data_IF_699702970222
#
_entry.id   IF_699702970222
#
_cell.length_a   1.000
_cell.length_b   1.000
_cell.length_c   1.000
_cell.angle_alpha   90.00
_cell.angle_beta   90.00
_cell.angle_gamma   90.00
#
_symmetry.space_group_name_H-M   'P 1'
#
loop_
_entity.id
_entity.type
_entity.pdbx_description
1 polymer ?
#
# COMPACT_ATOMS: atom_id res chain seq x y z
N UNK A 1 15.63 0.42 -4.43
CA UNK A 1 15.83 -0.95 -3.75
C UNK A 1 13.84 -0.67 -3.48
N UNK A 2 13.34 -1.53 -3.57
CA UNK A 2 11.98 -1.79 -3.55
C UNK A 2 11.56 -3.44 -2.61
N UNK A 3 11.30 -3.67 -1.21
CA UNK A 3 11.15 -4.82 -0.42
C UNK A 3 9.23 -5.04 -0.08
N UNK A 4 9.08 -6.06 -0.10
CA UNK A 4 7.67 -6.14 -0.43
C UNK A 4 7.77 -7.72 0.65
N UNK A 5 6.65 -7.75 1.19
CA UNK A 5 6.17 -8.63 2.42
C UNK A 5 4.79 -9.16 2.10
N UNK A 6 4.87 -10.75 2.10
CA UNK A 6 3.70 -11.44 2.15
C UNK A 6 4.78 -12.91 2.89
N UNK A 7 3.79 -13.81 2.84
CA UNK A 7 3.98 -15.18 3.67
C UNK A 7 3.00 -15.32 4.86
N UNK A 8 3.44 -16.61 5.55
CA UNK A 8 2.31 -17.15 6.74
C UNK A 8 3.58 -16.62 7.84
N UNK A 9 2.69 -16.54 9.18
CA UNK A 9 2.82 -16.10 10.16
C UNK A 9 4.49 -16.36 11.04
N UNK A 10 4.98 -15.25 11.89
CA UNK A 10 6.24 -15.83 12.15
C UNK A 10 6.42 -15.07 13.48
N UNK A 11 7.25 -15.19 14.46
CA UNK A 11 7.37 -14.88 15.65
C UNK A 11 8.38 -13.24 15.31
N UNK A 12 7.73 -12.39 16.04
CA UNK A 12 8.32 -10.59 16.53
C UNK A 12 8.10 -9.87 15.14
N UNK A 13 7.03 -10.79 14.12
CA UNK A 13 6.25 -9.72 12.84
C UNK A 13 5.10 -8.81 13.17
N UNK A 14 4.67 -7.84 12.39
CA UNK A 14 3.74 -7.18 12.57
C UNK A 14 2.25 -7.56 11.77
N UNK A 15 1.38 -6.30 11.53
CA UNK A 15 0.46 -7.02 10.90
C UNK A 15 0.70 -6.20 9.51
N UNK A 16 1.55 -6.70 8.56
CA UNK A 16 2.58 -5.95 7.88
C UNK A 16 1.87 -7.08 6.35
N UNK A 17 0.60 -8.19 6.22
CA UNK A 17 0.67 -8.45 4.86
C UNK A 17 0.50 -7.29 4.03
N UNK A 18 1.02 -7.65 2.88
CA UNK A 18 0.96 -6.62 1.44
C UNK A 18 1.45 -5.57 2.00
N UNK A 19 2.41 -5.14 2.55
CA UNK A 19 3.14 -4.32 2.91
C UNK A 19 3.66 -4.04 2.27
N UNK A 20 4.67 -2.62 1.70
CA UNK A 20 6.14 -2.69 0.77
C UNK A 20 6.57 -1.47 1.01
N UNK A 21 8.10 -1.24 1.51
CA UNK A 21 9.19 -0.09 1.67
C UNK A 21 9.50 0.14 0.14
N UNK A 22 9.76 1.09 -0.06
CA UNK A 22 10.56 1.81 -1.18
C UNK A 22 11.81 2.93 -0.63
N UNK A 23 12.60 2.88 -1.52
CA UNK A 23 14.13 3.70 -1.36
C UNK A 23 14.59 3.95 -2.10
N UNK A 24 14.93 5.24 -2.90
CA UNK A 24 15.83 5.34 -4.05
C UNK A 24 16.32 6.45 -3.85
N UNK A 25 17.18 7.69 -4.21
CA UNK A 25 17.79 8.55 -4.22
C UNK A 25 18.09 9.38 -2.65
N UNK A 26 19.20 8.19 -2.34
CA UNK A 26 19.32 8.16 -0.86
C UNK A 26 18.17 8.64 0.48
N UNK A 27 16.96 8.22 -0.15
CA UNK A 27 16.27 8.75 0.54
C UNK A 27 15.02 7.03 1.11
N UNK A 28 14.57 7.04 2.61
CA UNK A 28 13.36 6.37 2.66
C UNK A 28 12.03 6.49 2.37
N UNK A 29 11.77 6.94 1.12
CA UNK A 29 10.15 7.28 0.39
C UNK A 29 8.90 6.89 0.86
N UNK A 30 9.23 5.24 0.95
CA UNK A 30 8.41 4.50 1.57
C UNK A 30 8.68 3.55 2.52
N UNK A 31 8.27 3.73 3.90
CA UNK A 31 8.74 3.25 5.14
C UNK A 31 8.08 2.42 6.13
N UNK A 32 8.48 1.21 7.10
CA UNK A 32 7.48 1.08 8.01
C UNK A 32 7.99 1.90 9.24
N UNK A 33 7.03 1.98 10.07
CA UNK A 33 7.36 2.83 11.75
C UNK A 33 8.58 2.70 12.46
N UNK A 34 9.59 2.99 13.17
CA UNK A 34 9.73 2.62 14.09
C UNK A 34 9.35 2.85 15.78
N UNK A 35 9.90 1.62 16.43
CA UNK A 35 9.36 2.21 17.92
C UNK A 35 8.04 1.28 18.44
N UNK A 36 7.76 0.34 17.60
CA UNK A 36 6.51 -0.47 18.14
C UNK A 36 6.93 -1.04 19.31
N UNK A 37 5.79 -1.04 20.45
CA UNK A 37 6.14 -1.77 21.69
C UNK A 37 5.75 -3.30 21.69
N UNK A 38 6.65 -4.10 22.59
CA UNK A 38 5.73 -5.21 22.58
C UNK A 38 4.53 -5.57 23.44
N UNK A 39 4.30 -4.98 24.03
CA UNK A 39 2.99 -4.80 25.36
C UNK A 39 2.03 -4.43 24.66
N UNK A 40 1.01 -5.06 23.86
CA UNK A 40 -0.16 -4.24 23.39
C UNK A 40 -1.03 -3.46 24.36
N UNK A 41 -0.74 -3.21 25.26
CA UNK A 41 -1.15 -2.20 26.50
C UNK A 41 -1.07 -0.53 25.98
N UNK A 42 0.21 -0.89 25.27
CA UNK A 42 1.40 0.82 25.19
C UNK A 42 0.52 1.27 23.86
N UNK A 43 0.26 2.33 23.77
CA UNK A 43 -0.23 3.04 22.21
C UNK A 43 0.46 2.33 21.10
N UNK A 44 2.14 2.99 21.48
CA UNK A 44 2.68 2.40 20.19
C UNK A 44 2.87 1.08 20.16
N UNK A 45 2.19 -0.06 20.01
CA UNK A 45 1.17 -1.35 19.62
C UNK A 45 0.71 -0.83 18.49
N UNK A 46 0.05 0.47 18.48
CA UNK A 46 -0.64 0.69 16.82
C UNK A 46 0.33 0.47 15.55
N UNK A 47 1.80 0.67 16.28
CA UNK A 47 2.63 0.35 15.25
C UNK A 47 2.89 -0.89 14.35
N UNK A 48 1.93 -1.89 15.06
CA UNK A 48 2.42 -3.49 14.48
C UNK A 48 1.11 -3.80 14.01
N UNK A 49 0.27 -2.81 13.83
CA UNK A 49 -1.41 -3.11 12.93
C UNK A 49 -1.31 -2.40 11.70
N UNK A 50 -1.94 -3.06 10.92
CA UNK A 50 -2.11 -2.82 9.40
C UNK A 50 -1.79 -1.37 9.40
N UNK A 51 -3.01 -0.63 10.02
CA UNK A 51 -3.07 0.77 10.10
C UNK A 51 -1.91 1.94 9.99
N UNK A 52 -0.64 0.96 10.33
CA UNK A 52 0.65 2.04 10.46
C UNK A 52 1.70 1.38 9.61
N UNK A 53 1.37 0.10 8.63
CA UNK A 53 1.93 -0.22 7.40
C UNK A 53 1.65 0.46 5.62
N UNK A 54 2.41 0.15 4.51
CA UNK A 54 1.83 0.50 3.32
C UNK A 54 1.18 -0.17 2.65
N UNK A 55 -0.35 -0.41 3.35
CA UNK A 55 -0.99 -1.54 2.99
C UNK A 55 -2.37 -1.43 3.00
N UNK A 56 -3.58 -1.94 2.51
CA UNK A 56 -4.43 -1.90 2.28
C UNK A 56 -5.50 -1.65 3.81
N UNK A 57 -6.69 -1.09 3.83
CA UNK A 57 -7.89 -1.40 4.82
C UNK A 57 -8.98 -1.77 4.62
N UNK A 58 -9.71 -2.06 5.20
CA UNK A 58 -11.52 -2.51 4.81
C UNK A 58 -12.03 -1.76 6.04
N UNK A 59 -12.77 -0.41 5.82
CA UNK A 59 -13.81 0.16 6.81
C UNK A 59 -12.77 0.62 7.97
N UNK A 60 -11.59 0.94 7.37
CA UNK A 60 -10.18 1.39 7.94
C UNK A 60 -9.70 0.46 8.80
N UNK A 61 -9.95 -0.65 9.06
CA UNK A 61 -9.53 -1.68 9.80
C UNK A 61 -8.38 -2.41 8.94
N UNK A 62 -7.47 -2.94 9.91
CA UNK A 62 -6.30 -3.74 9.22
C UNK A 62 -7.15 -5.39 9.19
N UNK A 63 -6.07 -6.49 8.74
CA UNK A 63 -5.99 -7.57 8.81
C UNK A 63 -5.86 -8.27 10.64
N UNK A 64 -6.44 -9.44 10.74
CA UNK A 64 -5.73 -10.11 12.09
C UNK A 64 -4.57 -9.90 12.67
N UNK A 65 -4.23 -9.17 13.72
CA UNK A 65 -3.16 -9.84 14.24
C UNK A 65 -3.54 -9.69 15.52
N UNK A 66 -2.19 -10.63 16.66
CA UNK A 66 -2.50 -11.32 17.81
C UNK A 66 -1.95 -10.29 18.92
N UNK A 67 -2.53 -9.80 20.14
CA UNK A 67 -2.46 -9.38 21.03
C UNK A 67 -1.65 -10.19 22.23
N UNK A 68 -1.45 -10.90 22.18
CA UNK A 68 -0.53 -12.34 23.02
C UNK A 68 -1.79 -13.15 24.00
N UNK A 69 -3.39 -12.27 23.67
CA UNK A 69 -4.37 -13.59 24.10
C UNK A 69 -4.60 -14.72 23.55
N UNK A 70 -4.01 -15.24 22.52
CA UNK A 70 -3.93 -16.49 21.84
C UNK A 70 -2.99 -17.21 22.05
N UNK A 71 -2.49 -16.92 23.05
CA UNK A 71 -1.09 -18.36 23.55
C UNK A 71 -0.03 -18.14 22.90
N UNK A 72 -0.14 -17.79 21.99
CA UNK A 72 1.08 -17.61 21.11
C UNK A 72 1.83 -16.35 20.19
N UNK A 73 3.13 -16.42 20.27
CA UNK A 73 3.68 -15.05 19.78
C UNK A 73 3.38 -14.51 18.26
N UNK A 74 2.99 -15.40 17.45
CA UNK A 74 2.74 -15.63 15.68
C UNK A 74 1.57 -14.79 15.72
N UNK A 75 1.05 -14.27 14.83
CA UNK A 75 -0.13 -14.13 14.25
C UNK A 75 -0.97 -15.23 13.39
N UNK A 76 -2.40 -15.29 13.42
CA UNK A 76 -2.75 -16.50 12.32
C UNK A 76 -3.08 -15.72 10.79
N UNK A 77 -2.70 -15.10 10.56
CA UNK A 77 -2.63 -13.62 9.16
C UNK A 77 -1.52 -14.03 8.12
N UNK A 78 -1.96 -14.98 7.27
CA UNK A 78 -1.46 -15.15 6.20
C UNK A 78 -0.98 -14.94 4.76
N UNK A 79 -0.51 -14.36 4.31
CA UNK A 79 -0.68 -13.69 2.28
C UNK A 79 -0.03 -15.31 1.57
N UNK A 80 -0.15 -14.85 0.42
CA UNK A 80 0.04 -15.83 -0.50
C UNK A 80 0.88 -15.11 -1.90
N UNK A 81 2.01 -15.33 -1.72
CA UNK A 81 2.36 -14.98 -3.89
C UNK A 81 2.15 -15.47 -4.15
N UNK A 82 1.13 -15.91 -5.01
CA UNK A 82 0.61 -16.04 -6.45
C UNK A 82 1.63 -16.36 -7.76
N UNK A 83 1.87 -15.50 -7.96
CA UNK A 83 3.12 -14.79 -8.98
C UNK A 83 4.01 -14.12 -8.78
N UNK A 84 5.42 -14.17 -9.31
CA UNK A 84 6.73 -13.48 -9.39
C UNK A 84 7.43 -13.53 -10.89
N UNK A 85 7.14 -12.59 -11.09
CA UNK A 85 7.92 -12.37 -12.17
C UNK A 85 9.09 -11.34 -12.49
N UNK A 86 10.37 -11.37 -13.19
CA UNK A 86 11.31 -10.70 -13.13
C UNK A 86 11.81 -10.95 -14.58
N UNK A 87 12.06 -9.49 -14.93
CA UNK A 87 12.45 -9.33 -16.67
C UNK A 87 13.46 -7.97 -16.54
N UNK A 88 14.01 -8.20 -15.28
CA UNK A 88 15.06 -7.49 -15.35
C UNK A 88 14.76 -5.77 -14.75
N UNK A 89 14.70 -4.57 -15.74
CA UNK A 89 13.93 -3.49 -14.99
C UNK A 89 12.44 -3.49 -14.96
N UNK A 90 11.89 -4.62 -15.24
CA UNK A 90 10.99 -4.90 -15.10
C UNK A 90 10.07 -5.58 -14.14
N UNK A 91 9.62 -5.65 -12.56
CA UNK A 91 9.46 -6.92 -12.08
C UNK A 91 8.25 -6.90 -10.88
N UNK A 92 7.27 -7.43 -11.16
CA UNK A 92 6.01 -7.65 -10.57
C UNK A 92 6.11 -8.97 -9.47
N UNK A 93 4.69 -8.63 -8.66
CA UNK A 93 4.31 -9.99 -8.25
C UNK A 93 2.86 -10.14 -7.52
N UNK A 94 2.29 -10.93 -7.62
CA UNK A 94 0.53 -10.71 -6.76
C UNK A 94 0.90 -11.45 -5.60
N UNK A 95 0.27 -11.00 -4.71
CA UNK A 95 0.05 -11.68 -3.35
C UNK A 95 -1.32 -11.57 -2.91
N UNK A 96 -1.87 -12.50 -2.23
CA UNK A 96 -3.13 -12.97 -2.02
C UNK A 96 -3.69 -12.88 -0.74
N UNK A 97 -4.12 -11.70 -0.07
CA UNK A 97 -3.88 -11.78 1.46
C UNK A 97 -5.56 -11.82 2.87
N UNK A 98 -6.44 -12.25 1.77
CA UNK A 98 -7.73 -12.92 1.64
C UNK A 98 -7.83 -13.57 3.01
N UNK A 99 -7.18 -14.42 3.48
CA UNK A 99 -7.21 -14.79 4.74
C UNK A 99 -6.96 -14.37 5.65
N UNK A 100 -5.73 -13.14 6.03
CA UNK A 100 -5.82 -12.22 7.16
C UNK A 100 -6.97 -11.39 7.39
N UNK A 101 -7.54 -11.11 6.44
CA UNK A 101 -8.80 -10.07 6.78
C UNK A 101 -9.87 -10.43 6.78
N UNK A 102 -10.37 -11.98 6.17
CA UNK A 102 -11.34 -12.59 6.83
C UNK A 102 -11.40 -13.26 8.02
N UNK A 103 -10.76 -13.44 8.75
CA UNK A 103 -10.05 -13.76 10.38
C UNK A 103 -10.97 -12.53 11.30
N UNK A 104 -10.73 -11.48 10.72
CA UNK A 104 -11.74 -10.37 11.62
C UNK A 104 -12.86 -9.94 10.70
N UNK A 105 -13.27 -10.11 9.59
CA UNK A 105 -14.32 -9.65 8.38
C UNK A 105 -14.67 -10.63 7.79
N UNK A 106 -15.78 -11.44 8.40
CA UNK A 106 -15.97 -12.84 7.08
C UNK A 106 -16.66 -12.76 6.01
N UNK A 107 -16.77 -11.34 5.88
CA UNK A 107 -17.86 -10.86 4.74
C UNK A 107 -16.80 -10.40 3.72
N UNK A 108 -15.47 -10.41 3.81
CA UNK A 108 -14.23 -10.79 2.86
C UNK A 108 -14.32 -11.86 2.19
N UNK A 109 -14.10 -11.63 0.87
CA UNK A 109 -14.07 -12.86 -0.04
C UNK A 109 -12.82 -12.62 -0.98
N UNK A 110 -12.43 -11.36 -0.88
CA UNK A 110 -10.77 -11.78 -1.99
C UNK A 110 -10.44 -10.69 -1.61
N UNK A 111 -8.72 -10.21 -1.17
CA UNK A 111 -8.26 -9.31 -1.06
C UNK A 111 -6.78 -9.42 -1.45
N UNK A 112 -6.39 -8.72 -2.28
CA UNK A 112 -4.76 -9.18 -3.35
C UNK A 112 -4.19 -7.84 -3.62
N UNK A 113 -3.04 -7.50 -3.65
CA UNK A 113 -2.24 -6.08 -3.88
C UNK A 113 -1.22 -7.40 -4.98
N UNK A 114 -1.13 -6.02 -5.73
CA UNK A 114 0.29 -6.58 -6.89
C UNK A 114 1.00 -5.47 -6.99
N UNK A 115 2.12 -5.64 -7.30
CA UNK A 115 3.09 -4.38 -7.03
C UNK A 115 3.59 -4.36 -8.46
N UNK A 116 3.93 -3.94 -9.06
CA UNK A 116 5.02 -3.51 -10.51
C UNK A 116 6.09 -2.48 -10.37
N UNK A 117 7.17 -2.77 -9.99
CA UNK A 117 8.77 -2.08 -10.05
C UNK A 117 9.17 -1.80 -11.21
N UNK A 118 8.95 -1.15 -12.02
CA UNK A 118 10.05 -0.66 -12.53
C UNK A 118 11.28 0.59 -12.77
N UNK A 119 12.48 -0.11 -12.75
CA UNK A 119 13.27 0.20 -11.92
C UNK A 119 13.92 1.36 -12.67
N UNK A 120 14.26 2.48 -11.54
CA UNK A 120 14.67 2.80 -10.47
C UNK A 120 13.43 3.28 -9.91
N UNK A 121 12.29 4.04 -10.19
CA UNK A 121 11.61 4.91 -10.02
C UNK A 121 9.98 5.21 -9.71
N UNK A 122 9.68 4.27 -11.23
CA UNK A 122 8.18 3.89 -10.73
C UNK A 122 7.72 2.59 -10.41
N UNK A 123 6.64 2.44 -9.64
CA UNK A 123 5.93 1.13 -8.80
C UNK A 123 4.34 1.65 -9.13
N UNK A 124 3.60 0.82 -9.69
CA UNK A 124 2.52 0.26 -9.93
C UNK A 124 2.04 -0.37 -9.14
N UNK A 125 0.97 0.19 -8.34
CA UNK A 125 0.13 -1.04 -7.45
C UNK A 125 -1.30 -1.30 -8.13
N UNK A 126 -1.85 -2.31 -7.45
CA UNK A 126 -2.84 -2.90 -8.25
C UNK A 126 -3.71 -3.33 -6.97
N UNK A 127 -4.45 -2.88 -6.27
CA UNK A 127 -5.52 -3.23 -5.29
C UNK A 127 -6.72 -4.29 -5.63
N UNK A 128 -6.96 -4.92 -5.36
CA UNK A 128 -8.33 -5.86 -5.22
C UNK A 128 -8.94 -6.10 -4.26
N UNK A 129 -10.06 -5.84 -4.27
CA UNK A 129 -11.13 -6.13 -3.02
C UNK A 129 -12.75 -7.16 -3.24
N UNK A 130 -12.83 -8.19 -2.98
CA UNK A 130 -14.37 -8.53 -3.42
C UNK A 130 -14.93 -8.32 -1.63
N UNK A 131 -16.38 -8.63 -1.26
CA UNK A 131 -16.94 -8.60 -0.45
C UNK A 131 -18.18 -9.20 -0.76
N UNK A 132 -18.62 -10.11 0.22
CA UNK A 132 -19.68 -11.40 0.23
C UNK A 132 -21.31 -10.39 -0.34
N UNK A 133 -21.90 -9.53 0.87
CA UNK A 133 -22.79 -9.03 0.64
C UNK A 133 -22.85 -7.37 0.98
N UNK A 134 -22.01 -6.60 2.21
CA UNK A 134 -21.93 -5.24 2.49
C UNK A 134 -20.61 -4.53 1.23
N UNK A 135 -21.05 -3.49 0.75
CA UNK A 135 -19.84 -2.83 0.38
C UNK A 135 -19.26 -1.91 2.07
N UNK A 136 -17.79 -1.67 1.46
CA UNK A 136 -17.09 -1.43 2.37
C UNK A 136 -16.28 -0.45 1.68
N UNK A 137 -15.89 0.78 2.05
CA UNK A 137 -14.87 1.74 2.14
C UNK A 137 -13.67 0.73 1.99
N UNK A 138 -12.69 1.13 0.77
CA UNK A 138 -11.47 0.26 0.89
C UNK A 138 -10.09 1.33 0.68
N UNK A 139 -8.98 1.17 1.09
CA UNK A 139 -7.88 2.41 1.57
C UNK A 139 -7.07 1.97 1.37
N UNK A 140 -5.46 2.84 0.89
CA UNK A 140 -4.82 1.88 0.84
C UNK A 140 -3.16 3.47 1.72
N UNK A 141 -2.60 2.87 2.31
CA UNK A 141 -1.80 3.96 2.74
C UNK A 141 -0.31 4.15 2.52
N UNK A 142 0.37 5.55 2.77
CA UNK A 142 1.54 5.52 1.90
C UNK A 142 2.55 5.88 3.33
N UNK A 143 3.33 5.41 3.98
CA UNK A 143 3.83 6.41 5.22
C UNK A 143 5.37 6.65 4.45
N UNK A 144 5.51 8.19 4.66
CA UNK A 144 7.18 8.51 4.37
C UNK A 144 8.39 8.36 5.89
N UNK A 145 9.36 7.98 5.78
CA UNK A 145 10.47 8.46 6.92
C UNK A 145 10.45 9.78 7.33
N UNK A 146 9.78 9.85 8.86
CA UNK A 146 9.74 10.89 9.06
C UNK A 146 10.42 10.85 10.50
N UNK A 147 11.22 9.86 10.14
CA UNK A 147 11.88 10.28 12.23
C UNK A 147 12.70 11.41 12.66
N UNK A 148 13.09 12.22 11.43
CA UNK A 148 13.71 13.31 11.65
C UNK A 148 12.88 14.58 11.04
N UNK A 149 11.48 14.49 11.33
CA UNK A 149 10.18 15.72 11.13
C UNK A 149 10.81 16.57 9.71
N UNK A 150 11.19 15.66 8.80
CA UNK A 150 11.46 16.41 7.73
C UNK A 150 10.73 15.90 6.33
N UNK A 151 9.27 14.76 6.51
CA UNK A 151 8.77 14.39 5.54
C UNK A 151 7.06 15.41 5.13
N UNK A 152 7.34 15.77 4.19
CA UNK A 152 5.64 16.60 3.61
C UNK A 152 5.16 15.96 3.20
N UNK A 153 4.07 16.37 3.02
CA UNK A 153 2.72 15.24 2.70
C UNK A 153 1.88 16.23 1.64
N UNK A 154 1.32 16.30 0.59
CA UNK A 154 0.29 17.25 0.34
C UNK A 154 -0.50 16.63 -0.91
N UNK A 155 -1.86 16.74 -0.93
CA UNK A 155 -3.07 15.59 -1.59
C UNK A 155 -3.80 17.22 -2.20
N UNK A 156 -4.12 16.69 -3.42
CA UNK A 156 -5.14 17.27 -4.41
C UNK A 156 -6.02 16.23 -5.12
N UNK A 157 -7.42 16.38 -4.74
CA UNK A 157 -7.99 15.30 -5.77
C UNK A 157 -7.76 13.95 -5.58
N UNK A 158 -7.27 12.75 -6.46
CA UNK A 158 -6.84 11.53 -6.65
C UNK A 158 -5.52 11.31 -6.29
N UNK A 159 -4.79 12.60 -6.23
CA UNK A 159 -3.10 12.90 -6.09
C UNK A 159 -2.69 12.90 -4.43
N UNK A 160 -1.42 12.20 -4.66
CA UNK A 160 -0.60 13.22 -3.66
C UNK A 160 0.72 12.94 -3.90
N UNK A 161 2.00 13.83 -2.80
CA UNK A 161 3.08 14.14 -3.59
C UNK A 161 3.68 13.85 -1.67
N UNK A 162 4.52 13.09 -1.73
CA UNK A 162 5.61 13.05 0.08
C UNK A 162 6.68 13.37 -0.63
N UNK A 163 7.29 14.19 -0.10
CA UNK A 163 8.23 15.44 -0.31
C UNK A 163 9.95 14.47 0.95
N UNK A 164 10.61 14.26 0.49
CA UNK A 164 12.01 14.38 1.37
C UNK A 164 12.32 15.22 0.87
N UNK A 165 13.94 15.64 1.66
CA UNK A 165 15.21 16.28 1.62
C UNK A 165 16.01 16.25 0.18
N UNK A 166 15.41 15.07 -0.50
CA UNK A 166 16.77 14.60 -1.22
C UNK A 166 15.33 13.95 -2.70
N UNK A 167 14.39 14.06 -2.90
CA UNK A 167 13.70 13.07 -3.48
C UNK A 167 11.82 13.38 -2.59
N UNK A 168 10.97 13.47 -4.15
CA UNK A 168 9.29 13.15 -4.05
C UNK A 168 9.45 11.95 -4.41
N UNK A 169 8.15 11.75 -3.84
CA UNK A 169 7.11 10.53 -4.19
C UNK A 169 6.05 10.81 -4.92
N UNK A 170 5.50 11.16 -5.96
CA UNK A 170 4.56 11.24 -6.65
C UNK A 170 3.04 10.37 -7.06
N UNK A 171 1.96 10.50 -6.14
CA UNK A 171 1.23 9.06 -6.43
C UNK A 171 -0.04 9.96 -7.16
N UNK A 172 -0.62 9.19 -7.72
CA UNK A 172 -1.88 9.07 -8.58
C UNK A 172 -3.00 8.12 -8.65
N UNK A 173 -4.42 7.63 -8.02
CA UNK A 173 -4.87 6.65 -8.44
C UNK A 173 -6.32 6.49 -9.11
N UNK A 174 -6.87 5.81 -9.63
CA UNK A 174 -7.88 5.79 -10.17
C UNK A 174 -8.51 4.24 -9.30
N UNK A 175 -9.90 4.31 -9.63
CA UNK A 175 -10.42 2.92 -8.55
C UNK A 175 -11.99 2.63 -10.06
N UNK A 176 -12.69 1.76 -10.02
CA UNK A 176 -13.65 1.53 -10.90
C UNK A 176 -15.14 2.16 -9.68
N UNK A 177 -15.15 2.69 -8.84
CA UNK A 177 -15.36 3.64 -7.62
C UNK A 177 -14.79 4.62 -7.77
N UNK A 178 -15.66 5.38 -7.52
CA UNK A 178 -14.86 6.92 -7.24
C UNK A 178 -13.72 7.20 -6.12
N UNK A 179 -12.41 8.05 -6.00
CA UNK A 179 -11.29 7.48 -5.21
C UNK A 179 -10.99 8.94 -5.05
N UNK A 180 -10.17 9.63 -3.76
CA UNK A 180 -9.74 10.59 -3.32
C UNK A 180 -8.61 10.54 -2.04
N UNK A 181 -7.66 11.40 -2.49
CA UNK A 181 -6.35 11.11 -1.65
C UNK A 181 -6.91 11.68 -0.19
N UNK A 182 -6.44 11.63 0.90
CA UNK A 182 -6.29 12.65 2.36
C UNK A 182 -4.59 12.39 2.49
N UNK A 183 -4.59 12.88 3.62
CA UNK A 183 -3.27 13.42 4.48
C UNK A 183 -4.07 13.65 5.99
N UNK A 184 -3.03 12.21 6.44
CA UNK A 184 -3.42 12.12 8.18
C UNK A 184 -2.16 12.19 8.82
N UNK A 185 -2.18 11.26 10.45
CA UNK A 185 -0.82 10.64 11.32
C UNK A 185 -1.98 9.94 11.74
N UNK A 186 -0.96 8.88 12.51
CA UNK A 186 -1.44 7.75 13.19
C UNK A 186 -1.79 8.69 14.18
N UNK A 187 -2.82 8.27 15.39
CA UNK A 187 -3.61 8.57 16.59
C UNK A 187 -2.47 8.06 17.67
N UNK A 188 -1.06 8.42 17.65
CA UNK A 188 -0.17 8.41 18.99
C UNK A 188 -0.10 10.06 19.48
N UNK A 189 0.67 10.10 20.60
CA UNK A 189 0.91 11.30 21.13
C UNK A 189 2.54 11.35 20.71
N UNK A 190 2.28 12.95 20.52
CA UNK A 190 3.57 13.04 19.61
C UNK A 190 5.01 12.83 20.06
N UNK A 191 5.20 12.57 21.39
CA UNK A 191 6.16 11.87 22.42
C UNK A 191 6.88 10.61 21.90
N UNK A 192 5.84 9.73 21.05
CA UNK A 192 5.82 8.39 20.55
C UNK A 192 6.31 8.53 19.68
N UNK A 193 6.24 9.65 18.71
CA UNK A 193 6.91 10.35 17.18
C UNK A 193 5.52 10.56 16.37
N UNK A 194 5.80 10.94 15.39
CA UNK A 194 4.89 11.57 14.24
C UNK A 194 4.98 11.11 12.98
N UNK A 195 3.56 9.88 12.58
CA UNK A 195 3.69 9.45 11.50
C UNK A 195 2.54 9.81 10.31
N UNK A 196 2.74 10.36 9.65
CA UNK A 196 2.08 11.12 9.19
C UNK A 196 2.04 9.87 7.93
N UNK A 197 1.02 10.29 6.91
CA UNK A 197 0.99 9.09 5.78
C UNK A 197 -0.43 10.17 4.45
N UNK A 198 0.11 9.65 3.43
CA UNK A 198 -1.35 9.84 2.60
C UNK A 198 -1.80 8.25 2.32
N UNK A 199 -3.47 8.75 1.83
CA UNK A 199 -4.19 7.63 1.86
C UNK A 199 -5.07 7.92 0.77
N UNK A 200 -5.09 6.89 -0.28
CA UNK A 200 -6.26 7.04 -0.96
C UNK A 200 -7.39 6.45 -0.59
N UNK A 201 -8.71 6.91 -0.88
CA UNK A 201 -10.00 6.17 -0.33
C UNK A 201 -10.55 5.91 -1.21
N UNK A 202 -11.18 5.23 -1.66
CA UNK A 202 -12.30 3.95 -2.27
C UNK A 202 -13.49 4.47 -2.08
N UNK A 203 -14.56 4.89 -2.23
CA UNK A 203 -15.71 5.25 -2.36
C UNK A 203 -16.56 3.67 -1.35
N UNK A 204 -17.64 3.55 -0.75
CA UNK A 204 -17.86 1.78 -0.85
C UNK A 204 -18.35 1.20 -2.18
N UNK A 205 -17.95 -0.25 -1.93
CA UNK A 205 -18.08 -0.82 -2.90
C UNK A 205 -17.89 -2.65 -2.91
N UNK A 206 -18.71 -3.41 -3.15
CA UNK A 206 -18.73 -4.42 -3.16
C UNK A 206 -17.14 -5.70 -3.92
N UNK A 207 -16.95 -4.84 -5.18
CA UNK A 207 -15.70 -5.13 -5.81
C UNK A 207 -15.27 -3.79 -6.45
N UNK A 208 -13.68 -3.63 -5.44
CA UNK A 208 -12.86 -2.50 -5.25
C UNK A 208 -11.68 -3.23 -6.50
N UNK A 209 -11.52 -2.28 -7.70
CA UNK A 209 -10.26 -2.38 -8.15
C UNK A 209 -9.64 -0.80 -8.42
N UNK A 210 -8.40 -1.27 -7.82
CA UNK A 210 -7.77 0.53 -7.44
C UNK A 210 -6.42 0.17 -7.62
N UNK A 211 -6.06 1.21 -8.99
CA UNK A 211 -4.82 1.25 -9.16
C UNK A 211 -3.87 2.35 -8.90
N UNK A 212 -3.06 2.30 -8.20
CA UNK A 212 -2.04 3.74 -7.15
C UNK A 212 -0.64 3.73 -8.62
N UNK A 213 -0.54 4.48 -9.20
CA UNK A 213 0.83 5.04 -9.91
C UNK A 213 1.69 5.55 -8.72
N UNK A 214 2.97 5.58 -8.20
CA UNK A 214 3.76 5.74 -7.74
C UNK A 214 5.32 6.10 -8.56
N UNK A 215 5.44 7.84 -8.65
CA UNK A 215 6.91 7.83 -9.67
C UNK A 215 7.81 8.81 -8.69
N UNK A 216 8.45 8.29 -8.29
CA UNK A 216 10.10 8.95 -7.61
C UNK A 216 10.88 10.05 -9.04
N UNK A 217 11.08 10.83 -8.30
CA UNK A 217 11.93 12.37 -8.80
C UNK A 217 13.15 12.54 -8.04
N UNK A 218 14.05 12.99 -8.33
CA UNK A 218 15.42 13.65 -7.19
C UNK A 218 14.17 14.89 -7.08
N UNK A 219 14.90 16.20 -6.02
CA UNK A 219 14.89 17.38 -5.88
C UNK A 219 14.93 18.34 -7.04
N UNK A 220 16.14 18.20 -7.56
CA UNK A 220 16.97 18.22 -8.60
C UNK A 220 16.24 18.45 -10.05
N UNK A 221 15.25 17.53 -10.08
CA UNK A 221 14.57 16.96 -11.62
C UNK A 221 13.48 18.15 -11.69
N UNK A 222 13.39 18.81 -12.97
CA UNK A 222 12.60 19.59 -13.18
C UNK A 222 10.96 18.91 -13.84
N UNK A 223 9.73 19.87 -13.61
CA UNK A 223 8.58 19.52 -13.99
C UNK A 223 7.71 18.16 -13.46
N UNK A 224 6.76 18.37 -13.07
CA UNK A 224 5.39 17.59 -12.15
C UNK A 224 5.69 16.25 -13.53
N UNK A 225 5.84 14.81 -12.87
CA UNK A 225 5.65 13.56 -14.03
C UNK A 225 4.23 13.83 -14.53
N UNK A 226 4.06 13.22 -15.35
CA UNK A 226 2.63 12.72 -16.34
C UNK A 226 2.35 11.75 -16.17
N UNK A 227 1.58 11.73 -14.84
CA UNK A 227 0.36 10.45 -14.80
C UNK A 227 -0.81 9.94 -15.34
N UNK A 228 -0.89 9.35 -15.91
CA UNK A 228 -2.42 8.69 -16.30
C UNK A 228 -3.01 7.64 -16.01
N UNK A 229 -4.40 7.23 -16.14
CA UNK A 229 -4.35 6.03 -15.51
C UNK A 229 -5.82 6.13 -16.09
N UNK A 230 -6.28 4.54 -17.27
CA UNK A 230 -7.50 4.56 -17.52
C UNK A 230 -7.97 3.59 -17.16
N UNK A 231 -9.36 3.19 -17.30
CA UNK A 231 -10.14 1.61 -17.00
C UNK A 231 -10.51 1.50 -18.34
N UNK A 232 -10.52 0.28 -18.39
CA UNK A 232 -10.83 -0.73 -19.74
C UNK A 232 -12.25 -1.43 -19.33
N UNK A 233 -12.63 -2.15 -20.26
CA UNK A 233 -13.86 -3.02 -20.03
C UNK A 233 -12.95 -4.10 -18.95
N UNK A 234 -11.55 -4.61 -19.58
CA UNK A 234 -11.08 -5.37 -19.02
C UNK A 234 -9.61 -5.42 -18.66
N UNK A 235 -8.88 -4.44 -18.77
CA UNK A 235 -7.77 -3.77 -18.65
C UNK A 235 -7.82 -2.62 -18.05
N UNK A 236 -6.35 -2.12 -17.73
CA UNK A 236 -5.71 -0.42 -16.98
C UNK A 236 -4.99 -0.43 -17.80
N UNK A 237 -5.22 0.88 -18.75
CA UNK A 237 -3.97 1.62 -19.31
C UNK A 237 -3.56 2.68 -18.46
N UNK A 238 -2.07 2.61 -18.46
CA UNK A 238 -1.05 3.26 -16.97
C UNK A 238 -0.47 3.85 -17.88
N UNK A 239 -0.11 5.52 -18.06
CA UNK A 239 1.02 6.01 -18.79
C UNK A 239 1.75 6.38 -17.89
N UNK A 240 2.98 6.67 -17.37
CA UNK A 240 3.91 7.34 -16.72
C UNK A 240 5.06 8.22 -17.56
N UNK A 241 5.06 9.09 -17.50
CA UNK A 241 5.72 10.39 -18.81
C UNK A 241 5.77 9.55 -20.13
N UNK A 242 6.67 8.66 -20.97
CA UNK A 242 6.68 8.43 -21.65
C UNK A 242 6.61 6.24 -21.52
N UNK A 243 6.55 6.28 -20.52
CA UNK A 243 6.05 4.61 -20.49
C UNK A 243 4.80 4.29 -20.44
N UNK A 244 4.14 3.29 -20.97
CA UNK A 244 2.80 2.97 -20.95
C UNK A 244 3.15 1.38 -20.34
N UNK A 245 1.91 1.09 -19.69
CA UNK A 245 1.79 -0.48 -19.29
C UNK A 245 0.48 -0.73 -19.13
N UNK A 246 0.05 -1.54 -19.70
CA UNK A 246 -1.31 -2.12 -19.28
C UNK A 246 -1.52 -3.26 -18.32
N UNK A 247 -2.47 -3.14 -17.70
CA UNK A 247 -2.81 -3.99 -16.58
C UNK A 247 -3.66 -4.99 -16.91
N UNK A 248 -3.69 -6.48 -17.42
CA UNK A 248 -4.96 -7.03 -18.28
C UNK A 248 -5.15 -7.54 -17.01
N UNK A 249 -6.78 -7.63 -16.87
CA UNK A 249 -7.76 -8.62 -15.66
C UNK A 249 -8.47 -9.53 -16.25
N UNK A 250 -8.58 -10.28 -16.84
CA UNK A 250 -8.71 -11.50 -17.37
C UNK A 250 -9.60 -12.40 -16.56
N UNK A 251 -9.29 -12.25 -15.28
CA UNK A 251 -9.18 -12.86 -14.08
C UNK A 251 -8.68 -12.36 -12.73
N UNK A 252 -9.12 -13.37 -11.56
CA UNK A 252 -8.07 -12.81 -10.89
C UNK A 252 -6.97 -12.61 -10.44
N UNK A 253 -6.11 -12.79 -11.23
CA UNK A 253 -4.79 -12.88 -11.41
C UNK A 253 -4.33 -11.63 -12.17
N UNK A 254 -4.34 -10.73 -12.40
CA UNK A 254 -4.07 -9.86 -12.98
C UNK A 254 -2.10 -9.50 -14.30
N UNK A 255 -2.30 -9.64 -15.51
CA UNK A 255 -0.82 -9.45 -15.88
C UNK A 255 -0.47 -8.16 -16.24
N UNK A 256 0.85 -7.76 -15.81
CA UNK A 256 1.61 -6.57 -15.83
C UNK A 256 1.92 -6.61 -17.78
N UNK A 257 1.62 -5.79 -18.90
CA UNK A 257 2.44 -5.77 -19.76
C UNK A 257 2.91 -4.45 -19.79
N UNK A 258 4.50 -4.34 -20.65
CA UNK A 258 4.93 -2.89 -20.68
C UNK A 258 5.68 -2.93 -21.44
#
# INVERSE_FOLDING_TARGET
>A
MLAFKSGTPANHEHADRNSFIFKTFDERLLTDPFGAAYDWRQKTWLLRLTEAHNAVLIDGKGHQYNDGREGTNASMAEAKILRYVDRGDFIWWNSEATQAYHLVNEDVRFVMRSVLFIKPDVILVFDQLEKGDKPSRFSARFFPDNRDGKAKIQVHNNRFRIARPKANLFGKSLANVAVKAKKSKLDLPEKNGVFPFAEIIAAPGKQIQMVTVLKAQRIEDSGLPVIDIKKGEKEWAVTVNKLNVTIEVSGKLPEFLG
#
